data_IF_446678395171
#
_entry.id   IF_446678395171
#
_cell.length_a   1.000
_cell.length_b   1.000
_cell.length_c   1.000
_cell.angle_alpha   90.00
_cell.angle_beta   90.00
_cell.angle_gamma   90.00
#
_symmetry.space_group_name_H-M   'P 1'
#
loop_
_entity.id
_entity.type
_entity.pdbx_description
1 polymer ?
#
# COMPACT_ATOMS: atom_id res chain seq x y z
N UNK A 1 28.15 -15.67 -27.52
CA UNK A 1 27.75 -14.33 -27.00
C UNK A 1 28.80 -12.78 -27.78
N UNK A 2 29.80 -12.81 -26.45
CA UNK A 2 30.80 -11.88 -26.73
C UNK A 2 31.32 -11.82 -28.00
N UNK A 3 32.10 -13.43 -28.50
CA UNK A 3 32.63 -12.94 -29.70
C UNK A 3 31.83 -13.16 -30.92
N UNK A 4 30.54 -12.92 -31.05
CA UNK A 4 29.88 -13.15 -32.23
C UNK A 4 28.75 -12.59 -32.47
N UNK A 5 28.50 -11.37 -31.14
CA UNK A 5 27.60 -10.54 -31.38
C UNK A 5 28.22 -8.92 -31.91
N UNK A 6 28.15 -8.21 -33.15
CA UNK A 6 28.56 -7.37 -33.27
C UNK A 6 28.45 -5.64 -32.06
N UNK A 7 27.23 -5.58 -31.91
CA UNK A 7 26.70 -5.10 -30.69
C UNK A 7 26.59 -5.63 -29.25
N UNK A 8 26.86 -4.55 -28.23
CA UNK A 8 27.07 -4.86 -26.61
C UNK A 8 25.40 -4.49 -26.74
N UNK A 9 24.60 -4.18 -26.81
CA UNK A 9 23.20 -4.08 -26.65
C UNK A 9 22.63 -5.54 -27.24
N UNK A 10 22.99 -5.77 -28.14
CA UNK A 10 22.21 -7.10 -28.58
C UNK A 10 22.67 -8.60 -27.65
N UNK A 11 23.89 -7.92 -27.69
CA UNK A 11 24.95 -9.07 -26.44
C UNK A 11 24.07 -9.37 -25.48
N UNK A 12 24.10 -7.85 -24.64
CA UNK A 12 23.50 -7.70 -23.03
C UNK A 12 21.62 -8.57 -23.41
N UNK A 13 21.03 -8.33 -24.66
CA UNK A 13 19.65 -8.99 -24.46
C UNK A 13 19.93 -10.11 -24.29
N UNK A 14 20.49 -10.83 -25.80
CA UNK A 14 21.10 -12.11 -25.96
C UNK A 14 21.42 -13.32 -24.69
N UNK A 15 22.35 -12.55 -23.77
CA UNK A 15 22.59 -12.94 -22.57
C UNK A 15 21.76 -12.54 -21.37
N UNK A 16 20.69 -12.15 -21.67
CA UNK A 16 19.52 -12.06 -20.65
C UNK A 16 18.66 -12.96 -20.62
N UNK A 17 18.21 -13.13 -22.35
CA UNK A 17 17.37 -14.32 -23.12
C UNK A 17 17.95 -15.80 -22.31
N UNK A 18 19.02 -15.84 -22.63
CA UNK A 18 19.99 -16.97 -21.96
C UNK A 18 19.39 -17.46 -20.49
N UNK A 19 20.11 -16.22 -19.71
CA UNK A 19 19.56 -15.96 -18.44
C UNK A 19 18.30 -16.76 -17.88
N UNK A 20 16.92 -15.90 -18.43
CA UNK A 20 15.82 -16.02 -18.44
C UNK A 20 15.28 -17.42 -18.33
N UNK A 21 15.96 -18.39 -19.65
CA UNK A 21 15.96 -19.28 -19.86
C UNK A 21 16.64 -20.41 -18.94
N UNK A 22 17.36 -20.09 -18.18
CA UNK A 22 17.91 -20.90 -17.62
C UNK A 22 17.41 -20.98 -16.08
N UNK A 23 17.09 -19.77 -15.55
CA UNK A 23 16.20 -19.60 -14.62
C UNK A 23 14.87 -20.60 -14.63
N UNK A 24 13.96 -20.32 -15.48
CA UNK A 24 12.68 -20.81 -15.98
C UNK A 24 12.15 -21.93 -15.67
N UNK A 25 11.33 -22.53 -14.99
CA UNK A 25 10.82 -23.06 -14.17
C UNK A 25 9.64 -23.79 -14.21
N UNK A 26 8.58 -22.57 -14.65
CA UNK A 26 7.68 -22.93 -15.53
C UNK A 26 6.96 -22.05 -16.00
N UNK A 27 6.25 -22.34 -17.34
CA UNK A 27 5.37 -21.44 -17.92
C UNK A 27 4.10 -22.04 -18.26
N UNK A 28 2.34 -21.29 -18.47
CA UNK A 28 1.85 -21.44 -19.02
C UNK A 28 1.41 -21.43 -20.60
N UNK A 29 3.13 -21.03 -21.24
CA UNK A 29 2.81 -20.75 -22.65
C UNK A 29 2.38 -21.84 -23.27
N UNK A 30 3.01 -23.23 -23.03
CA UNK A 30 2.66 -24.66 -23.83
C UNK A 30 1.46 -24.99 -23.44
N UNK A 31 0.49 -24.58 -22.66
CA UNK A 31 -0.69 -24.84 -21.87
C UNK A 31 -1.75 -25.42 -23.25
N UNK A 32 -2.61 -26.63 -22.68
CA UNK A 32 -3.48 -26.89 -23.84
C UNK A 32 -4.66 -25.92 -23.78
N UNK A 33 -4.81 -25.21 -25.44
CA UNK A 33 -5.95 -23.95 -24.94
C UNK A 33 -5.50 -22.69 -24.44
N UNK A 34 -5.92 -21.84 -25.21
CA UNK A 34 -5.19 -20.44 -24.91
C UNK A 34 -5.14 -19.64 -23.45
N UNK A 35 -3.97 -19.52 -22.84
CA UNK A 35 -4.20 -18.76 -21.89
C UNK A 35 -4.45 -17.28 -21.34
N UNK A 36 -5.01 -16.75 -20.99
CA UNK A 36 -5.41 -15.28 -20.96
C UNK A 36 -4.80 -14.39 -20.43
N UNK A 37 -3.53 -14.50 -19.73
CA UNK A 37 -2.24 -13.86 -19.83
C UNK A 37 -1.15 -15.03 -19.78
N UNK A 38 0.09 -14.72 -20.35
CA UNK A 38 1.35 -15.74 -20.15
C UNK A 38 2.37 -15.03 -18.82
N UNK A 39 2.04 -16.47 -18.38
CA UNK A 39 3.11 -16.51 -16.69
C UNK A 39 4.37 -17.45 -17.02
N UNK A 40 5.51 -16.40 -16.26
CA UNK A 40 6.48 -17.46 -16.58
C UNK A 40 7.24 -17.12 -15.08
N UNK A 41 7.64 -18.22 -14.72
CA UNK A 41 8.52 -18.53 -13.25
C UNK A 41 9.66 -18.95 -13.45
N UNK A 42 10.15 -18.21 -12.38
CA UNK A 42 11.82 -17.87 -12.28
C UNK A 42 11.68 -18.54 -11.19
N UNK A 43 13.09 -19.12 -10.74
CA UNK A 43 13.50 -19.21 -9.40
C UNK A 43 14.38 -17.86 -9.26
N UNK A 44 14.31 -17.73 -7.71
CA UNK A 44 15.05 -16.61 -7.29
C UNK A 44 16.63 -16.09 -7.92
N UNK A 45 17.46 -16.91 -7.63
CA UNK A 45 18.83 -16.70 -8.42
C UNK A 45 19.00 -15.78 -10.09
N UNK A 46 17.39 -15.75 -10.87
CA UNK A 46 17.16 -15.11 -11.64
C UNK A 46 18.11 -13.69 -11.35
N UNK A 47 17.91 -13.39 -10.04
CA UNK A 47 18.25 -11.94 -9.43
C UNK A 47 19.60 -11.72 -8.90
N UNK A 48 20.37 -12.92 -9.05
CA UNK A 48 22.00 -13.16 -8.06
C UNK A 48 22.85 -12.18 -8.58
N UNK A 49 22.55 -11.77 -10.02
CA UNK A 49 23.70 -10.51 -10.29
C UNK A 49 23.31 -9.14 -10.16
N UNK A 50 22.10 -8.93 -9.57
CA UNK A 50 21.89 -7.58 -9.48
C UNK A 50 22.26 -6.50 -8.43
N UNK A 51 22.44 -5.56 -8.39
CA UNK A 51 23.13 -4.82 -7.54
C UNK A 51 22.80 -5.08 -6.37
N UNK A 52 23.30 -5.32 -5.07
CA UNK A 52 22.37 -5.50 -3.56
C UNK A 52 21.92 -5.03 -2.93
N UNK A 53 22.59 -3.37 -3.33
CA UNK A 53 21.58 -1.85 -2.87
C UNK A 53 20.57 -1.89 -3.10
N UNK A 54 19.88 -2.21 -4.82
CA UNK A 54 18.21 -2.54 -5.32
C UNK A 54 17.58 -4.08 -4.77
N UNK A 55 18.82 -5.08 -4.65
CA UNK A 55 18.45 -6.25 -4.69
C UNK A 55 18.98 -7.34 -3.55
N UNK A 56 18.18 -6.35 -1.93
CA UNK A 56 19.37 -6.97 -0.99
C UNK A 56 19.49 -8.39 -0.37
N UNK A 57 18.38 -9.24 -0.93
CA UNK A 57 18.10 -10.66 -0.84
C UNK A 57 17.72 -11.47 -1.81
N UNK A 58 17.51 -12.27 -2.36
CA UNK A 58 17.28 -13.83 -3.06
C UNK A 58 15.78 -14.18 -2.89
N UNK A 59 14.80 -13.42 -3.34
CA UNK A 59 13.55 -14.05 -3.66
C UNK A 59 13.51 -15.45 -3.62
N UNK A 60 12.31 -16.11 -3.26
CA UNK A 60 12.38 -17.55 -3.34
C UNK A 60 11.52 -17.92 -4.81
N UNK A 61 10.96 -16.93 -5.83
CA UNK A 61 10.36 -17.08 -6.98
C UNK A 61 9.93 -15.50 -7.51
N UNK A 62 10.55 -15.72 -8.67
CA UNK A 62 9.80 -14.63 -9.28
C UNK A 62 9.05 -14.77 -10.21
N UNK A 63 7.92 -13.90 -10.45
CA UNK A 63 7.04 -14.41 -11.58
C UNK A 63 6.82 -13.27 -12.56
N UNK A 64 7.06 -13.47 -14.21
CA UNK A 64 6.50 -12.17 -14.63
C UNK A 64 5.05 -12.58 -15.81
N UNK A 65 4.02 -11.58 -15.53
CA UNK A 65 3.14 -11.95 -16.17
C UNK A 65 2.54 -10.78 -17.23
N UNK A 66 2.37 -11.60 -18.88
CA UNK A 66 2.17 -10.56 -19.36
C UNK A 66 0.92 -11.09 -20.17
N UNK A 67 -0.24 -9.82 -20.10
CA UNK A 67 -1.49 -10.17 -20.52
C UNK A 67 -1.40 -9.27 -22.19
N UNK A 68 -2.91 -9.37 -22.83
CA UNK A 68 -3.05 -7.81 -23.62
C UNK A 68 -2.83 -6.60 -23.20
N UNK A 69 -2.97 -6.33 -22.74
CA UNK A 69 -2.93 -5.09 -21.88
C UNK A 69 -2.27 -4.25 -20.93
N UNK A 70 -1.24 -5.44 -20.09
CA UNK A 70 -0.65 -5.23 -19.11
C UNK A 70 0.50 -5.71 -19.39
N UNK A 71 1.60 -5.71 -18.41
CA UNK A 71 2.51 -6.33 -17.92
C UNK A 71 2.95 -6.20 -16.27
N UNK A 72 3.31 -7.76 -15.76
CA UNK A 72 3.36 -7.62 -13.87
C UNK A 72 4.40 -8.47 -13.57
N UNK A 73 4.36 -8.24 -12.22
CA UNK A 73 5.80 -9.30 -11.61
C UNK A 73 5.04 -9.88 -9.85
N UNK A 74 5.10 -11.14 -10.00
CA UNK A 74 4.82 -11.47 -8.42
C UNK A 74 6.22 -11.92 -8.15
N UNK A 75 6.61 -11.44 -6.88
CA UNK A 75 7.39 -12.01 -5.88
C UNK A 75 7.23 -12.47 -4.57
N UNK A 76 7.99 -13.31 -4.33
CA UNK A 76 8.18 -14.05 -3.23
C UNK A 76 9.28 -14.14 -2.40
N UNK A 77 9.23 -13.95 -1.14
CA UNK A 77 10.92 -14.19 -0.45
C UNK A 77 10.75 -15.69 0.04
N UNK A 78 9.95 -16.81 0.13
CA UNK A 78 9.05 -17.92 1.11
C UNK A 78 8.32 -18.86 0.61
N UNK A 79 8.66 -20.22 0.34
CA UNK A 79 7.73 -20.63 -0.40
C UNK A 79 6.48 -20.54 -0.09
N UNK A 80 6.09 -20.39 1.22
CA UNK A 80 4.59 -19.88 1.77
C UNK A 80 4.74 -18.51 2.14
N UNK A 81 4.28 -17.52 1.09
CA UNK A 81 4.41 -16.35 1.90
C UNK A 81 2.41 -15.89 1.24
N UNK A 82 2.36 -14.72 1.65
CA UNK A 82 1.23 -13.74 1.09
C UNK A 82 2.03 -12.13 1.22
N UNK A 83 0.74 -11.26 0.34
CA UNK A 83 0.92 -9.59 0.11
C UNK A 83 -0.04 -9.22 -0.95
N UNK A 84 -0.19 -7.86 -0.91
CA UNK A 84 -0.99 -7.49 -1.94
C UNK A 84 -0.64 -7.58 -3.38
N UNK A 85 -1.72 -7.52 -4.07
CA UNK A 85 -1.49 -7.39 -5.78
C UNK A 85 -1.91 -5.85 -5.80
N UNK A 86 -1.17 -5.21 -6.27
CA UNK A 86 -1.64 -3.27 -7.07
C UNK A 86 -1.38 -3.72 -8.46
N UNK A 87 -2.34 -2.48 -8.57
CA UNK A 87 -2.56 -1.98 -10.10
C UNK A 87 -2.46 -0.77 -10.12
N UNK A 88 -1.24 -0.59 -11.18
CA UNK A 88 -0.16 0.33 -11.48
C UNK A 88 -1.26 1.71 -12.44
N UNK A 89 -1.58 2.63 -12.57
CA UNK A 89 -2.26 3.67 -13.24
C UNK A 89 -1.35 4.62 -13.49
N UNK A 90 -1.23 5.19 -14.72
CA UNK A 90 0.12 6.00 -15.25
C UNK A 90 -0.86 7.09 -15.48
N UNK A 91 -0.98 8.49 -15.06
CA UNK A 91 -2.11 9.49 -15.20
C UNK A 91 -1.40 10.18 -16.81
N UNK A 92 -0.05 10.05 -17.22
CA UNK A 92 0.71 10.49 -18.49
C UNK A 92 1.64 9.71 -19.36
N UNK A 93 2.17 9.78 -19.82
CA UNK A 93 3.43 9.52 -20.69
C UNK A 93 4.64 9.58 -19.93
N UNK A 94 4.99 9.92 -19.64
CA UNK A 94 5.81 10.31 -18.48
C UNK A 94 6.36 9.38 -17.28
N UNK A 95 5.01 9.36 -16.48
CA UNK A 95 4.56 8.53 -15.87
C UNK A 95 5.01 7.29 -16.04
N UNK A 96 4.08 6.14 -17.43
CA UNK A 96 4.05 5.43 -17.63
C UNK A 96 5.58 4.75 -17.49
N UNK A 97 6.34 5.48 -18.64
CA UNK A 97 7.93 5.54 -18.80
C UNK A 97 8.63 5.49 -17.61
N UNK A 98 8.72 5.76 -16.53
CA UNK A 98 8.99 5.42 -15.07
C UNK A 98 8.42 4.10 -14.62
N UNK A 99 7.49 4.23 -14.34
CA UNK A 99 6.27 2.73 -13.89
C UNK A 99 7.38 1.89 -14.25
N UNK A 100 7.21 1.81 -15.99
CA UNK A 100 7.36 0.45 -16.54
C UNK A 100 8.76 0.64 -16.29
N UNK A 101 9.83 1.11 -15.86
CA UNK A 101 11.36 1.59 -16.32
C UNK A 101 11.90 0.60 -14.50
N UNK A 102 10.84 0.56 -13.37
CA UNK A 102 11.14 0.61 -12.27
C UNK A 102 10.15 -0.96 -11.37
N UNK A 103 9.39 -1.19 -12.63
CA UNK A 103 8.08 -2.22 -12.26
C UNK A 103 8.79 -3.43 -11.37
N UNK A 104 10.03 -3.92 -11.64
CA UNK A 104 10.57 -4.85 -11.38
C UNK A 104 11.03 -4.49 -9.91
N UNK A 105 12.15 -2.90 -9.24
CA UNK A 105 12.25 -2.71 -8.63
C UNK A 105 11.28 -2.52 -7.40
N UNK A 106 10.12 -1.61 -7.71
CA UNK A 106 8.76 -1.77 -7.17
C UNK A 106 8.01 -2.69 -6.54
N UNK A 107 8.13 -3.50 -7.47
CA UNK A 107 7.62 -5.24 -6.61
C UNK A 107 8.33 -5.86 -6.01
N UNK A 108 9.27 -5.78 -6.20
CA UNK A 108 10.66 -6.40 -4.81
C UNK A 108 10.24 -5.31 -3.80
N UNK A 109 10.56 -4.19 -3.95
CA UNK A 109 10.54 -3.55 -2.86
C UNK A 109 9.43 -3.40 -1.56
N UNK A 110 7.99 -3.37 -2.36
CA UNK A 110 7.12 -3.89 -1.82
C UNK A 110 7.22 -5.72 -1.50
N UNK A 111 7.33 -6.36 -1.97
CA UNK A 111 7.45 -7.50 -1.40
C UNK A 111 8.43 -8.16 -0.33
N UNK A 112 9.69 -7.19 -0.21
CA UNK A 112 10.60 -7.50 0.78
C UNK A 112 9.89 -6.95 2.35
N UNK A 113 9.45 -5.54 1.93
CA UNK A 113 9.02 -4.62 2.88
C UNK A 113 7.85 -6.09 3.95
N UNK A 114 7.15 -6.44 2.91
CA UNK A 114 6.12 -7.44 3.40
C UNK A 114 6.66 -8.44 3.87
N UNK A 115 7.61 -9.20 3.83
CA UNK A 115 8.70 -10.06 4.38
C UNK A 115 9.39 -9.47 5.90
N UNK A 116 9.51 -8.67 6.01
CA UNK A 116 10.00 -7.53 7.26
C UNK A 116 8.88 -7.57 8.00
N UNK A 117 8.06 -7.39 7.38
CA UNK A 117 6.46 -7.65 8.07
C UNK A 117 5.91 -8.41 8.48
N UNK A 118 6.46 -9.86 7.92
CA UNK A 118 5.69 -10.93 8.53
C UNK A 118 6.61 -11.76 9.37
N UNK A 119 7.56 -11.13 9.97
CA UNK A 119 8.58 -11.56 10.96
C UNK A 119 8.13 -12.44 12.35
N UNK A 120 6.93 -12.62 12.32
CA UNK A 120 6.26 -13.34 13.57
C UNK A 120 5.66 -13.75 13.14
N UNK A 121 4.94 -14.35 11.69
CA UNK A 121 4.26 -15.55 11.66
C UNK A 121 4.74 -16.50 10.34
N UNK A 122 4.06 -17.35 10.40
CA UNK A 122 4.63 -18.35 9.34
C UNK A 122 4.55 -18.35 8.11
N UNK A 123 3.58 -17.14 7.30
CA UNK A 123 3.82 -17.22 6.08
C UNK A 123 5.42 -15.98 5.66
N UNK A 124 5.96 -16.10 4.76
CA UNK A 124 6.80 -15.03 4.32
C UNK A 124 5.89 -13.82 3.39
N UNK A 125 6.79 -12.85 3.02
CA UNK A 125 6.45 -11.83 2.13
C UNK A 125 5.76 -11.56 0.71
N UNK A 126 5.05 -11.44 -0.10
CA UNK A 126 4.80 -11.88 -1.38
C UNK A 126 4.24 -10.23 -1.86
N UNK A 127 4.34 -9.79 -3.19
CA UNK A 127 3.52 -8.57 -3.66
C UNK A 127 3.54 -9.08 -5.47
N UNK A 128 2.06 -8.51 -5.79
CA UNK A 128 1.75 -8.63 -7.16
C UNK A 128 1.51 -6.93 -7.57
N UNK A 129 2.28 -6.95 -8.83
CA UNK A 129 1.72 -5.59 -9.79
C UNK A 129 1.86 -5.68 -10.99
N UNK A 130 0.41 -5.04 -11.68
CA UNK A 130 -0.08 -5.26 -12.73
C UNK A 130 0.30 -3.27 -13.30
N UNK A 131 1.12 -3.42 -13.71
CA UNK A 131 1.25 -2.05 -14.86
C UNK A 131 -0.04 -1.93 -16.29
N UNK A 132 -0.87 -1.19 -15.98
CA UNK A 132 -1.70 -1.06 -16.61
C UNK A 132 -0.91 -0.29 -18.38
N UNK A 133 -1.69 -0.31 -19.47
CA UNK A 133 -1.37 0.04 -20.46
C UNK A 133 -1.91 1.57 -21.13
N UNK A 134 -1.21 2.38 -21.36
CA UNK A 134 -1.73 3.83 -21.26
C UNK A 134 -3.43 3.77 -21.90
N UNK A 135 -3.65 3.32 -22.66
CA UNK A 135 -4.98 3.00 -23.72
C UNK A 135 -5.90 1.98 -22.98
N UNK A 136 -5.75 1.44 -21.92
CA UNK A 136 -6.43 0.86 -21.03
C UNK A 136 -6.20 0.47 -19.49
N UNK A 137 -6.60 1.99 -19.51
CA UNK A 137 -6.78 2.52 -17.69
C UNK A 137 -7.59 2.42 -16.74
N UNK A 138 -8.93 1.85 -17.63
CA UNK A 138 -10.67 1.99 -16.84
C UNK A 138 -10.60 0.91 -15.57
N UNK A 139 -10.96 1.23 -14.86
CA UNK A 139 -10.35 0.03 -13.61
C UNK A 139 -11.44 -0.88 -13.53
N UNK A 140 -13.04 -0.45 -14.10
CA UNK A 140 -14.09 -0.93 -14.11
C UNK A 140 -13.94 -2.44 -14.98
N UNK A 141 -13.50 -1.77 -16.06
CA UNK A 141 -13.44 -2.77 -17.59
C UNK A 141 -11.75 -3.06 -17.70
N UNK A 142 -11.14 -2.94 -18.42
CA UNK A 142 -9.88 -3.25 -18.52
C UNK A 142 -9.04 -3.56 -17.14
N UNK A 143 -9.09 -2.66 -16.30
CA UNK A 143 -8.69 -3.03 -14.55
C UNK A 143 -8.87 -4.22 -14.58
N UNK A 144 -10.05 -4.83 -14.49
CA UNK A 144 -10.68 -6.01 -14.13
C UNK A 144 -10.45 -6.97 -14.78
N UNK A 145 -10.22 -6.81 -16.22
CA UNK A 145 -9.99 -8.05 -17.14
C UNK A 145 -8.65 -8.25 -16.84
N UNK A 146 -7.53 -7.44 -16.59
CA UNK A 146 -6.40 -7.27 -16.39
C UNK A 146 -6.11 -8.24 -15.23
N UNK A 147 -6.63 -7.71 -13.81
CA UNK A 147 -6.65 -8.89 -12.54
C UNK A 147 -7.30 -9.67 -12.45
N UNK A 148 -8.13 -10.16 -13.36
CA UNK A 148 -8.38 -11.61 -14.01
C UNK A 148 -7.47 -12.63 -15.34
N UNK A 149 -6.89 -11.93 -15.77
CA UNK A 149 -5.73 -12.53 -16.48
C UNK A 149 -4.62 -12.71 -15.52
N UNK A 150 -4.44 -11.70 -15.02
CA UNK A 150 -3.22 -12.16 -14.03
C UNK A 150 -3.43 -13.10 -13.27
N UNK A 151 -4.80 -13.12 -12.41
CA UNK A 151 -5.16 -14.28 -11.41
C UNK A 151 -4.90 -15.62 -12.42
N UNK A 152 -5.64 -15.65 -13.00
CA UNK A 152 -5.93 -16.94 -13.89
C UNK A 152 -4.37 -17.74 -14.70
N UNK A 153 -3.53 -16.42 -14.99
CA UNK A 153 -1.89 -17.02 -15.30
C UNK A 153 -1.31 -17.68 -14.05
N UNK A 154 -1.52 -17.36 -12.90
CA UNK A 154 -0.91 -17.65 -11.87
C UNK A 154 -1.79 -18.88 -11.28
N UNK A 155 -2.61 -19.20 -11.73
CA UNK A 155 -3.97 -20.50 -11.13
C UNK A 155 -2.86 -21.55 -12.15
N UNK A 156 -3.07 -21.17 -13.37
CA UNK A 156 -2.75 -22.19 -14.51
C UNK A 156 -1.36 -22.66 -13.61
N UNK A 157 -0.45 -22.18 -13.02
CA UNK A 157 0.83 -22.44 -12.25
C UNK A 157 0.42 -23.15 -11.12
N UNK A 158 -0.22 -22.50 -10.16
CA UNK A 158 -0.68 -23.26 -9.05
C UNK A 158 -1.36 -24.40 -9.52
N UNK A 159 -2.33 -24.68 -10.03
CA UNK A 159 -3.04 -25.92 -10.92
C UNK A 159 -2.08 -26.67 -12.08
N UNK A 160 -0.75 -26.64 -11.80
CA UNK A 160 0.26 -27.35 -13.08
C UNK A 160 -0.77 -28.54 -13.50
N UNK A 161 -0.69 -29.48 -12.69
CA UNK A 161 -1.03 -30.83 -13.32
C UNK A 161 -2.33 -30.95 -14.08
N UNK A 162 -3.80 -30.43 -13.22
CA UNK A 162 -4.70 -29.88 -13.68
C UNK A 162 -4.99 -29.58 -14.96
N UNK A 163 -3.96 -28.26 -15.90
CA UNK A 163 -3.63 -27.54 -17.21
C UNK A 163 -2.91 -28.27 -17.57
N UNK A 164 -2.29 -29.26 -17.52
CA UNK A 164 -1.20 -30.08 -18.05
C UNK A 164 0.14 -29.24 -18.32
N UNK A 165 0.36 -28.25 -17.58
CA UNK A 165 1.98 -27.72 -17.50
C UNK A 165 2.86 -28.75 -17.02
N UNK A 166 4.30 -28.59 -17.75
CA UNK A 166 5.11 -29.16 -16.88
C UNK A 166 5.47 -27.86 -15.92
N UNK A 167 6.45 -28.41 -14.96
CA UNK A 167 6.52 -27.76 -13.55
C UNK A 167 7.98 -28.43 -13.39
N UNK A 168 9.33 -28.00 -13.06
CA UNK A 168 10.52 -28.69 -12.57
C UNK A 168 10.41 -28.04 -11.11
N UNK A 169 9.13 -27.90 -10.37
CA UNK A 169 9.31 -27.70 -9.04
C UNK A 169 8.84 -28.92 -8.01
N UNK A 170 10.29 -29.05 -6.99
CA UNK A 170 9.97 -30.49 -5.93
C UNK A 170 8.73 -30.36 -5.10
N UNK A 171 7.57 -29.39 -4.79
CA UNK A 171 6.54 -29.29 -4.31
C UNK A 171 5.62 -28.21 -5.01
N UNK A 172 4.03 -28.55 -4.84
CA UNK A 172 3.14 -27.96 -5.23
C UNK A 172 3.26 -26.45 -5.12
N UNK A 173 2.51 -25.59 -6.45
CA UNK A 173 2.31 -24.20 -5.95
C UNK A 173 1.90 -23.71 -5.26
N UNK A 174 2.15 -22.52 -4.48
CA UNK A 174 0.74 -22.05 -3.25
C UNK A 174 1.11 -20.84 -3.36
N UNK A 175 0.03 -19.86 -4.03
CA UNK A 175 0.06 -18.29 -3.50
C UNK A 175 -0.85 -17.51 -2.70
N UNK A 176 -1.00 -16.84 -2.01
CA UNK A 176 -1.98 -15.85 -1.31
C UNK A 176 -1.69 -14.33 -1.49
N UNK A 177 -2.96 -13.85 -2.18
CA UNK A 177 -3.19 -12.65 -2.61
C UNK A 177 -4.08 -11.79 -1.27
N UNK A 178 -3.23 -10.32 -0.77
CA UNK A 178 -4.34 -9.66 -0.43
C UNK A 178 -4.46 -8.16 -1.25
N UNK A 179 -5.42 -7.89 -1.23
CA UNK A 179 -5.60 -6.28 -1.76
C UNK A 179 -4.63 -5.54 -1.73
N UNK A 180 -4.26 -4.45 -2.66
CA UNK A 180 -3.33 -3.14 -2.28
C UNK A 180 -4.08 -2.03 -2.98
N UNK A 181 -3.35 -0.81 -3.69
CA UNK A 181 -3.74 0.41 -4.45
C UNK A 181 -4.48 -0.36 -5.98
N UNK A 182 -5.89 -0.28 -6.26
CA UNK A 182 -6.59 -0.12 -7.21
C UNK A 182 -7.09 -1.61 -7.40
N UNK A 183 -7.05 -2.79 -5.96
CA UNK A 183 -7.64 -3.96 -6.53
C UNK A 183 -8.20 -4.75 -5.10
N UNK A 184 -8.61 -3.90 -4.16
CA UNK A 184 -9.83 -4.13 -3.23
C UNK A 184 -10.84 -4.39 -3.62
N UNK A 185 -11.46 -4.41 -4.69
CA UNK A 185 -12.98 -4.37 -5.28
C UNK A 185 -12.49 -5.83 -5.98
N UNK A 186 -12.02 -6.19 -6.08
CA UNK A 186 -11.35 -7.76 -7.10
C UNK A 186 -10.96 -8.63 -6.51
N UNK A 187 -11.16 -8.86 -4.70
CA UNK A 187 -10.53 -9.95 -4.10
C UNK A 187 -11.61 -10.57 -3.76
N UNK A 188 -12.40 -10.73 -4.05
CA UNK A 188 -14.01 -11.49 -4.75
C UNK A 188 -13.94 -12.26 -5.70
N UNK A 189 -13.42 -12.13 -6.39
CA UNK A 189 -13.44 -11.99 -7.77
C UNK A 189 -12.30 -13.39 -7.74
N UNK A 190 -11.23 -13.05 -7.75
CA UNK A 190 -10.22 -13.93 -7.61
C UNK A 190 -10.27 -15.15 -6.96
N UNK A 191 -10.82 -15.20 -5.51
CA UNK A 191 -11.48 -16.32 -4.73
C UNK A 191 -12.26 -17.10 -5.44
N UNK A 192 -13.48 -16.42 -6.53
CA UNK A 192 -14.59 -17.09 -6.91
C UNK A 192 -14.02 -18.06 -8.91
N UNK A 193 -12.82 -17.17 -8.90
CA UNK A 193 -12.40 -18.00 -10.34
C UNK A 193 -11.75 -18.98 -9.91
N UNK A 194 -10.79 -19.03 -8.74
CA UNK A 194 -10.26 -20.21 -8.65
C UNK A 194 -11.43 -21.05 -8.03
N UNK A 195 -11.88 -20.75 -7.10
CA UNK A 195 -13.68 -21.61 -7.02
C UNK A 195 -13.88 -22.14 -8.48
N UNK A 196 -14.31 -21.76 -9.45
CA UNK A 196 -14.53 -22.20 -10.51
C UNK A 196 -13.86 -22.93 -11.05
N UNK A 197 -11.99 -23.16 -11.13
CA UNK A 197 -11.19 -24.01 -11.53
C UNK A 197 -11.01 -25.15 -10.46
N UNK A 198 -11.71 -25.30 -9.76
CA UNK A 198 -11.62 -26.53 -8.80
C UNK A 198 -10.26 -26.06 -7.74
N UNK A 199 -9.79 -24.80 -7.45
CA UNK A 199 -8.96 -24.97 -6.60
C UNK A 199 -9.01 -25.42 -4.98
N UNK A 200 -8.87 -26.23 -4.27
CA UNK A 200 -8.83 -26.82 -2.85
C UNK A 200 -9.29 -25.65 -2.14
N UNK A 201 -8.28 -24.73 -1.98
CA UNK A 201 -8.00 -24.15 -1.23
C UNK A 201 -8.50 -22.35 -1.51
N UNK A 202 -9.35 -22.53 -2.51
CA UNK A 202 -9.82 -20.67 -3.02
C UNK A 202 -10.09 -20.05 -2.07
N UNK A 203 -10.82 -20.54 -0.77
CA UNK A 203 -11.39 -19.38 0.10
C UNK A 203 -10.07 -18.47 0.31
N UNK A 204 -9.06 -19.46 0.87
CA UNK A 204 -7.59 -18.72 1.17
C UNK A 204 -6.98 -18.36 0.10
N UNK A 205 -7.07 -18.35 -1.41
CA UNK A 205 -6.13 -17.82 -2.28
C UNK A 205 -6.43 -16.29 -2.25
N UNK A 206 -7.32 -15.43 -1.67
CA UNK A 206 -7.14 -13.91 -1.77
C UNK A 206 -7.51 -13.74 0.03
N UNK A 207 -7.28 -12.15 0.55
CA UNK A 207 -7.85 -11.51 1.38
C UNK A 207 -8.79 -10.53 1.33
N UNK A 208 -8.98 -9.77 2.21
CA UNK A 208 -10.52 -8.72 1.99
C UNK A 208 -10.87 -9.01 1.60
N UNK A 209 -11.70 -10.07 1.36
CA UNK A 209 -13.14 -10.22 0.76
C UNK A 209 -14.21 -10.32 2.00
N UNK A 210 -15.27 -10.23 1.60
CA UNK A 210 -16.77 -10.23 2.49
C UNK A 210 -16.52 -11.35 3.63
N UNK A 211 -17.87 -11.41 4.46
CA UNK A 211 -17.23 -12.49 5.35
C UNK A 211 -17.73 -13.85 5.50
N UNK A 212 -19.32 -13.45 4.21
CA UNK A 212 -20.00 -14.74 3.55
C UNK A 212 -18.81 -15.44 3.05
N UNK A 213 -18.13 -14.82 2.48
CA UNK A 213 -17.14 -15.41 1.31
C UNK A 213 -15.72 -16.36 2.12
N UNK A 214 -15.87 -16.03 3.82
CA UNK A 214 -14.69 -16.53 4.47
C UNK A 214 -13.83 -15.00 4.70
N UNK A 215 -13.94 -14.08 4.31
CA UNK A 215 -13.24 -12.54 4.82
C UNK A 215 -13.24 -12.15 5.82
N UNK A 216 -12.25 -11.69 6.47
CA UNK A 216 -12.25 -11.17 8.37
C UNK A 216 -12.61 -9.09 8.26
N UNK A 217 -13.15 -8.94 8.30
CA UNK A 217 -13.17 -6.92 7.94
C UNK A 217 -11.97 -6.35 8.90
N UNK A 218 -10.98 -6.00 7.84
CA UNK A 218 -9.93 -5.46 9.14
C UNK A 218 -10.35 -4.07 9.93
N UNK A 219 -11.00 -4.06 9.10
CA UNK A 219 -11.36 -1.91 9.26
C UNK A 219 -12.57 -2.15 10.72
N UNK A 220 -13.66 -3.10 10.28
CA UNK A 220 -14.51 -3.26 11.42
C UNK A 220 -14.27 -3.68 12.82
N UNK A 221 -13.36 -4.42 12.92
CA UNK A 221 -12.01 -5.35 13.94
C UNK A 221 -11.22 -4.43 14.61
N UNK A 222 -10.60 -3.31 13.74
CA UNK A 222 -9.80 -2.30 13.72
C UNK A 222 -8.29 -3.09 14.07
N UNK A 223 -8.18 -4.36 12.97
CA UNK A 223 -6.96 -5.21 13.33
C UNK A 223 -5.66 -4.07 13.31
N UNK A 224 -5.43 -2.94 12.22
CA UNK A 224 -4.52 -2.79 12.43
C UNK A 224 -4.31 -1.27 14.01
N UNK A 225 -5.54 -0.71 13.88
CA UNK A 225 -5.43 0.11 14.90
C UNK A 225 -5.17 -0.82 16.42
N UNK A 226 -5.75 -2.01 17.04
CA UNK A 226 -5.48 -2.83 17.74
C UNK A 226 -3.94 -3.68 17.65
N UNK A 227 -3.19 -2.97 16.80
CA UNK A 227 -1.73 -3.32 16.87
C UNK A 227 -1.32 -2.34 17.27
N UNK A 228 -1.00 -1.40 16.52
CA UNK A 228 -0.55 0.20 16.68
C UNK A 228 -0.69 0.55 17.98
N UNK A 229 -1.94 -0.04 18.26
CA UNK A 229 -2.36 1.47 20.04
C UNK A 229 -1.51 0.78 21.24
N UNK A 230 -1.87 -0.16 20.94
CA UNK A 230 -1.23 -1.25 22.29
C UNK A 230 0.32 -0.65 22.69
N UNK A 231 1.07 -0.37 21.15
CA UNK A 231 2.24 -0.76 20.93
C UNK A 231 2.90 0.73 21.51
N UNK A 232 1.65 2.25 21.45
CA UNK A 232 1.95 3.07 21.77
C UNK A 232 1.83 3.27 22.84
N UNK A 233 0.49 2.75 23.62
CA UNK A 233 0.08 2.62 25.32
C UNK A 233 1.15 1.99 26.22
N UNK A 234 1.79 1.16 25.63
CA UNK A 234 2.74 0.04 26.11
C UNK A 234 3.88 0.91 26.63
N UNK A 235 4.83 2.28 25.39
CA UNK A 235 5.60 3.18 25.27
C UNK A 235 5.57 3.77 26.46
N UNK A 236 4.23 4.47 26.47
CA UNK A 236 3.70 5.53 27.54
C UNK A 236 3.59 4.74 28.92
N UNK A 237 3.21 3.48 29.22
CA UNK A 237 3.35 3.20 30.40
C UNK A 237 5.02 2.93 31.10
N UNK A 238 5.62 2.45 29.78
CA UNK A 238 7.20 2.63 30.36
C UNK A 238 7.63 3.60 30.64
N UNK A 239 7.28 5.20 30.35
CA UNK A 239 7.44 6.55 30.36
C UNK A 239 7.07 6.55 31.86
N UNK A 240 5.82 6.18 32.49
CA UNK A 240 5.10 6.53 33.43
C UNK A 240 4.32 7.78 33.26
N UNK A 241 3.75 7.94 31.91
CA UNK A 241 2.83 8.92 31.28
C UNK A 241 1.69 8.04 30.95
N UNK A 242 0.56 9.06 31.25
CA UNK A 242 -0.68 8.20 31.10
C UNK A 242 -1.67 8.89 29.64
N UNK A 243 -1.85 8.02 29.19
CA UNK A 243 -2.37 8.27 27.68
C UNK A 243 -3.22 9.60 28.08
N UNK A 244 -4.43 9.53 28.70
CA UNK A 244 -5.12 10.39 28.74
C UNK A 244 -4.91 12.08 28.87
N UNK A 245 -4.10 12.16 29.63
CA UNK A 245 -3.21 13.80 29.93
C UNK A 245 -2.15 14.01 28.39
N UNK A 246 -2.06 13.04 27.79
CA UNK A 246 -1.22 13.90 26.30
C UNK A 246 -2.64 14.44 25.33
N UNK A 247 -1.45 15.08 24.66
CA UNK A 247 -1.66 15.77 23.29
C UNK A 247 -1.74 15.02 22.34
N UNK A 248 -2.55 14.65 21.30
CA UNK A 248 -2.25 14.00 20.09
C UNK A 248 -2.39 14.72 18.89
N UNK A 249 -1.83 14.88 17.71
CA UNK A 249 -1.86 15.47 16.47
C UNK A 249 -2.06 14.35 15.68
N UNK A 250 -2.97 14.17 14.27
CA UNK A 250 -3.30 12.64 13.03
C UNK A 250 -2.60 13.19 11.96
N UNK A 251 -2.01 12.86 11.25
CA UNK A 251 -2.41 12.90 9.58
C UNK A 251 -3.31 11.74 8.95
N UNK A 252 -4.10 11.83 8.00
CA UNK A 252 -4.51 10.65 7.84
C UNK A 252 -6.67 11.16 8.88
N UNK A 253 -7.67 10.92 8.86
CA UNK A 253 -8.94 11.32 8.94
C UNK A 253 -9.99 10.53 9.87
N UNK A 254 -11.08 10.41 10.32
CA UNK A 254 -11.71 10.11 10.49
C UNK A 254 -12.60 9.21 9.61
N UNK A 255 -12.20 9.62 8.23
CA UNK A 255 -12.57 8.80 7.13
C UNK A 255 -11.85 7.64 6.83
N UNK A 256 -10.91 7.60 7.45
CA UNK A 256 -9.99 6.53 7.16
C UNK A 256 -9.76 5.17 8.44
N UNK A 257 -9.51 3.89 7.38
CA UNK A 257 -9.72 2.98 8.14
C UNK A 257 -8.36 2.60 9.72
N UNK A 258 -7.44 2.94 9.51
CA UNK A 258 -6.83 3.17 11.08
C UNK A 258 -6.88 4.56 11.33
N UNK A 259 -7.36 5.80 11.10
CA UNK A 259 -7.89 7.52 11.87
C UNK A 259 -9.28 7.34 12.49
N UNK A 260 -10.09 6.48 11.84
CA UNK A 260 -11.46 6.25 12.55
C UNK A 260 -11.00 5.69 14.02
N UNK A 261 -10.83 4.47 13.59
CA UNK A 261 -10.79 3.60 14.64
C UNK A 261 -9.22 3.84 16.09
N UNK A 262 -8.51 4.71 15.67
CA UNK A 262 -7.57 5.24 17.01
C UNK A 262 -8.33 6.59 17.54
N UNK A 263 -9.44 7.27 16.74
CA UNK A 263 -10.41 8.22 17.45
C UNK A 263 -11.19 7.59 18.34
N UNK A 264 -11.82 5.98 18.04
CA UNK A 264 -12.57 5.03 18.81
C UNK A 264 -12.03 4.80 19.88
N UNK A 265 -10.70 4.47 20.27
CA UNK A 265 -10.16 3.76 20.86
C UNK A 265 -9.06 4.52 22.08
N UNK A 266 -8.92 5.61 21.12
CA UNK A 266 -8.05 6.65 22.43
C UNK A 266 -8.48 7.36 23.25
N UNK A 267 -7.94 7.38 24.26
CA UNK A 267 -8.49 8.62 25.15
C UNK A 267 -7.37 9.60 25.55
N UNK A 268 -6.47 9.81 24.54
CA UNK A 268 -5.32 11.45 24.63
C UNK A 268 -6.57 12.52 24.29
N UNK A 269 -6.09 13.46 24.00
CA UNK A 269 -6.40 14.88 23.83
C UNK A 269 -6.17 15.21 22.24
N UNK A 270 -6.74 14.70 21.45
CA UNK A 270 -6.69 14.84 20.26
C UNK A 270 -6.76 16.28 19.66
N UNK A 271 -6.06 17.30 19.04
CA UNK A 271 -5.30 18.76 19.44
C UNK A 271 -5.91 19.04 17.76
N UNK A 272 -5.50 18.22 16.83
CA UNK A 272 -5.19 18.16 15.43
C UNK A 272 -5.47 17.39 14.25
N UNK A 273 -6.13 17.17 13.44
CA UNK A 273 -6.24 16.84 12.55
C UNK A 273 -6.22 16.89 11.05
N UNK A 274 -5.44 16.46 10.16
CA UNK A 274 -5.42 16.54 8.69
C UNK A 274 -5.64 15.84 7.88
N UNK A 275 -6.34 15.70 7.12
CA UNK A 275 -6.31 14.58 6.28
C UNK A 275 -6.94 15.06 4.42
N UNK A 276 -7.41 14.37 3.79
CA UNK A 276 -8.02 14.74 2.57
C UNK A 276 -8.45 16.23 1.97
N UNK A 277 -9.37 16.02 3.33
CA UNK A 277 -10.38 16.88 3.21
C UNK A 277 -10.61 18.52 3.40
N UNK A 278 -9.19 18.49 4.34
CA UNK A 278 -9.21 19.75 5.22
C UNK A 278 -8.32 19.46 6.35
N UNK A 279 -8.40 20.54 7.08
CA UNK A 279 -7.42 20.37 8.86
C UNK A 279 -8.26 21.72 9.63
N UNK A 280 -8.60 20.83 10.76
CA UNK A 280 -8.76 21.31 12.13
C UNK A 280 -7.87 21.31 13.16
N UNK A 281 -8.42 21.98 13.74
CA UNK A 281 -7.26 22.24 14.79
C UNK A 281 -7.76 23.16 15.92
N UNK A 282 -7.66 22.66 17.15
CA UNK A 282 -8.52 23.43 18.68
C UNK A 282 -6.82 23.02 19.54
N UNK A 283 -6.27 24.10 20.11
CA UNK A 283 -5.57 23.88 21.52
C UNK A 283 -6.42 23.33 22.95
N UNK A 284 -7.94 23.49 22.82
CA UNK A 284 -8.53 22.78 24.32
C UNK A 284 -9.01 21.67 23.46
N UNK A 285 -8.52 20.97 22.64
CA UNK A 285 -8.80 19.48 22.52
C UNK A 285 -10.31 19.58 21.45
N UNK A 286 -10.04 19.17 20.19
CA UNK A 286 -11.00 18.64 19.11
C UNK A 286 -12.15 18.17 19.73
N UNK A 287 -13.62 18.37 19.88
CA UNK A 287 -14.83 17.58 20.61
C UNK A 287 -14.82 16.34 20.09
N UNK A 288 -14.78 15.82 21.58
CA UNK A 288 -14.45 14.27 21.33
C UNK A 288 -16.20 13.46 20.69
N UNK A 289 -16.91 13.42 21.09
CA UNK A 289 -18.26 13.00 20.52
C UNK A 289 -18.36 13.82 19.05
N UNK A 290 -18.20 14.73 18.82
CA UNK A 290 -17.91 15.10 17.32
C UNK A 290 -16.90 14.49 16.30
N UNK A 291 -15.90 13.75 17.21
CA UNK A 291 -14.71 13.58 16.60
C UNK A 291 -15.61 11.78 15.87
N UNK A 292 -15.95 11.64 17.22
CA UNK A 292 -16.92 10.27 16.99
C UNK A 292 -18.02 9.83 16.20
N UNK A 293 -18.48 10.43 15.90
CA UNK A 293 -19.77 11.17 15.26
C UNK A 293 -19.10 10.65 13.80
N UNK A 294 -17.74 11.56 13.43
CA UNK A 294 -17.30 11.61 12.19
C UNK A 294 -16.57 10.00 11.78
N UNK A 295 -16.34 9.47 12.91
CA UNK A 295 -15.17 8.70 12.73
C UNK A 295 -16.24 7.17 12.66
N UNK A 296 -17.50 7.26 13.31
CA UNK A 296 -18.28 6.14 13.09
C UNK A 296 -18.87 6.37 11.47
N UNK A 297 -19.48 7.72 10.97
CA UNK A 297 -19.87 7.86 9.62
C UNK A 297 -18.62 7.88 8.38
N UNK A 298 -17.37 7.59 8.57
CA UNK A 298 -15.95 7.61 7.61
C UNK A 298 -16.41 8.70 6.95
N UNK A 299 -16.64 10.02 7.47
CA UNK A 299 -16.55 10.93 6.92
C UNK A 299 -14.89 12.16 7.47
N UNK A 300 -15.11 12.49 6.30
CA UNK A 300 -13.44 13.86 6.28
C UNK A 300 -13.80 14.89 7.22
N UNK A 301 -12.53 15.31 8.13
CA UNK A 301 -12.53 16.84 8.79
C UNK A 301 -13.37 17.60 8.51
N UNK A 302 -13.18 17.58 7.41
CA UNK A 302 -14.01 19.20 6.72
C UNK A 302 -15.51 19.08 7.23
N UNK A 303 -16.09 17.75 7.34
CA UNK A 303 -17.59 17.60 7.89
C UNK A 303 -17.54 17.60 9.31
N UNK A 304 -16.45 18.30 10.51
CA UNK A 304 -16.61 19.06 11.76
C UNK A 304 -17.25 19.75 12.07
N UNK A 305 -18.31 20.55 12.67
CA UNK A 305 -19.18 20.81 13.01
C UNK A 305 -18.29 22.11 13.95
N UNK A 306 -17.88 23.24 13.08
CA UNK A 306 -17.22 24.48 13.88
C UNK A 306 -18.13 24.74 14.77
N UNK A 307 -19.03 24.45 15.20
CA UNK A 307 -20.31 25.11 16.92
C UNK A 307 -19.19 24.46 17.65
N UNK A 308 -18.37 23.08 17.22
CA UNK A 308 -18.28 22.14 18.36
C UNK A 308 -16.42 22.72 18.32
N UNK A 309 -16.04 23.28 18.17
CA UNK A 309 -14.39 23.84 18.15
C UNK A 309 -14.92 25.18 19.56
N UNK A 310 -13.74 25.29 20.25
CA UNK A 310 -13.96 25.96 21.61
C UNK A 310 -13.85 27.50 20.98
N UNK A 311 -13.69 28.35 22.29
CA UNK A 311 -14.07 29.79 21.93
C UNK A 311 -12.55 30.44 21.85
N UNK A 312 -11.44 29.17 22.05
CA UNK A 312 -9.59 29.63 21.67
C UNK A 312 -9.93 30.68 20.44
N UNK A 313 -9.39 31.75 20.51
CA UNK A 313 -9.00 32.23 19.04
C UNK A 313 -7.87 31.74 18.44
N UNK A 314 -7.31 30.95 18.62
CA UNK A 314 -6.43 29.65 17.64
C UNK A 314 -7.65 28.76 17.23
N UNK A 315 -8.30 28.35 17.29
CA UNK A 315 -9.34 26.87 17.40
C UNK A 315 -9.64 27.43 15.68
N UNK A 316 -9.86 26.70 14.62
CA UNK A 316 -10.15 26.63 13.09
C UNK A 316 -10.35 25.34 12.72
N UNK A 317 -11.41 25.21 11.75
CA UNK A 317 -11.57 24.31 10.76
C UNK A 317 -11.21 25.07 9.07
N UNK A 318 -10.07 24.60 8.63
CA UNK A 318 -9.92 25.09 6.65
C UNK A 318 -10.71 23.68 6.07
N UNK A 319 -11.61 24.02 5.13
CA UNK A 319 -11.44 22.61 4.46
C UNK A 319 -10.78 23.18 2.71
N UNK A 320 -10.38 22.15 1.83
CA UNK A 320 -10.25 22.52 0.97
C UNK A 320 -10.88 23.28 0.11
N UNK A 321 -11.97 23.66 0.02
CA UNK A 321 -12.91 24.24 -0.74
C UNK A 321 -12.89 25.75 -0.27
N UNK A 322 -12.11 26.28 0.95
CA UNK A 322 -12.42 27.04 1.67
C UNK A 322 -11.13 28.43 0.23
N UNK A 323 -11.20 29.11 0.27
CA UNK A 323 -10.01 30.20 -0.35
C UNK A 323 -9.59 31.47 0.19
N UNK A 324 -9.24 31.67 0.19
CA UNK A 324 -8.15 33.36 0.83
C UNK A 324 -7.90 32.71 2.49
N UNK A 325 -7.40 32.09 2.74
CA UNK A 325 -7.43 31.78 4.17
C UNK A 325 -6.33 32.49 4.50
N UNK A 326 -6.69 33.16 6.21
CA UNK A 326 -5.76 33.92 6.96
C UNK A 326 -5.94 32.87 8.57
N UNK A 327 -5.51 32.28 8.76
CA UNK A 327 -5.06 31.64 9.96
C UNK A 327 -4.99 32.47 11.32
N UNK A 328 -4.87 31.77 12.56
CA UNK A 328 -5.35 32.71 13.49
C UNK A 328 -3.86 33.74 13.55
N UNK A 329 -3.05 32.97 13.70
CA UNK A 329 -1.39 33.98 13.24
C UNK A 329 -0.92 34.67 12.39
N UNK A 330 -2.00 34.98 11.30
CA UNK A 330 -1.75 35.66 10.70
C UNK A 330 -1.33 35.82 9.08
N UNK A 331 -0.48 33.94 9.21
CA UNK A 331 -0.71 33.57 7.96
C UNK A 331 -1.59 33.70 6.85
N UNK A 332 -1.49 33.72 5.50
CA UNK A 332 -2.25 33.89 4.51
C UNK A 332 -2.14 32.70 3.30
N UNK A 333 -2.67 32.31 2.99
CA UNK A 333 -2.91 31.24 1.80
C UNK A 333 -3.85 31.29 1.25
N UNK A 334 -3.21 31.07 -0.47
CA UNK A 334 -4.39 31.07 -1.71
C UNK A 334 -5.68 30.64 -1.31
N UNK A 335 -5.49 29.30 -1.06
CA UNK A 335 -6.48 28.06 -0.59
C UNK A 335 -6.01 27.14 0.29
N UNK A 336 -7.29 26.64 0.66
CA UNK A 336 -7.47 25.60 1.94
C UNK A 336 -6.35 24.57 1.46
N UNK A 337 -6.85 24.07 0.22
CA UNK A 337 -5.75 23.26 -0.20
C UNK A 337 -3.90 23.54 0.15
N UNK A 338 -3.23 24.62 0.04
CA UNK A 338 -2.00 24.91 0.48
C UNK A 338 -2.39 24.86 1.73
N UNK A 339 -3.16 25.55 2.28
CA UNK A 339 -2.91 25.27 4.11
C UNK A 339 -2.94 23.79 4.66
N UNK A 340 -4.08 22.73 3.90
CA UNK A 340 -3.40 21.69 4.50
C UNK A 340 -2.03 20.88 4.01
N UNK A 341 -1.91 21.44 2.40
CA UNK A 341 -0.71 20.79 2.33
C UNK A 341 0.54 21.21 3.36
N UNK A 342 0.74 21.94 3.89
CA UNK A 342 1.50 22.91 4.64
C UNK A 342 1.78 22.58 5.79
N UNK A 343 0.48 21.87 6.62
CA UNK A 343 0.02 22.06 7.55
C UNK A 343 0.77 21.21 8.55
N UNK A 344 1.50 20.04 8.12
CA UNK A 344 2.48 19.67 9.09
C UNK A 344 3.85 20.14 9.26
N UNK A 345 4.06 21.02 8.76
CA UNK A 345 5.39 22.05 8.98
C UNK A 345 4.61 22.89 9.72
N UNK A 346 3.82 23.44 10.03
CA UNK A 346 3.08 24.63 11.02
C UNK A 346 3.56 24.40 12.22
N UNK A 347 3.56 25.19 13.21
CA UNK A 347 3.26 25.24 14.27
C UNK A 347 2.03 24.58 15.19
N UNK A 348 1.02 24.91 14.46
CA UNK A 348 -0.12 23.97 14.79
C UNK A 348 -0.34 22.25 14.48
N UNK A 349 0.95 21.69 13.82
CA UNK A 349 1.08 20.44 13.98
C UNK A 349 2.20 20.10 15.09
N UNK A 350 1.95 20.15 16.26
CA UNK A 350 2.59 19.88 17.29
C UNK A 350 2.04 19.33 18.62
N UNK A 351 2.23 18.07 19.33
CA UNK A 351 1.62 17.38 20.68
C UNK A 351 2.51 16.99 20.94
N UNK A 352 1.89 15.94 22.17
CA UNK A 352 2.97 14.79 23.02
C UNK A 352 2.79 13.36 22.06
N UNK A 353 1.77 13.30 21.18
CA UNK A 353 2.16 11.94 19.88
C UNK A 353 1.56 12.44 18.76
N UNK A 354 2.18 12.17 17.85
CA UNK A 354 2.17 12.26 16.26
C UNK A 354 1.77 10.46 16.25
N UNK A 355 0.15 10.49 15.82
CA UNK A 355 0.13 8.78 15.03
C UNK A 355 -0.07 9.28 13.50
N UNK A 356 0.75 9.23 12.50
CA UNK A 356 0.49 9.03 11.11
C UNK A 356 -0.79 7.64 10.21
N UNK A 357 -1.75 7.80 10.70
CA UNK A 357 -3.10 7.20 10.39
C UNK A 357 -3.38 7.31 8.71
N UNK A 358 -2.37 7.68 7.64
CA UNK A 358 -2.54 7.90 6.33
C UNK A 358 -2.58 9.37 5.83
N UNK A 359 -3.20 9.81 4.48
CA UNK A 359 -3.07 10.87 3.85
C UNK A 359 -2.05 10.96 2.65
N UNK A 360 -1.06 11.86 2.49
CA UNK A 360 0.23 11.92 1.32
C UNK A 360 1.06 11.18 1.70
N UNK A 361 1.31 10.28 0.78
CA UNK A 361 2.25 9.12 0.93
C UNK A 361 3.89 9.79 0.89
N UNK A 362 4.41 10.24 1.96
CA UNK A 362 6.04 10.49 1.89
C UNK A 362 5.55 11.94 2.31
N UNK A 363 4.57 12.20 3.61
CA UNK A 363 4.22 13.53 4.64
C UNK A 363 5.47 13.72 5.17
N UNK A 364 6.40 12.59 6.23
CA UNK A 364 7.52 13.45 6.39
C UNK A 364 9.14 12.73 5.26
N UNK A 365 9.92 13.25 4.57
CA UNK A 365 10.50 12.80 3.38
C UNK A 365 12.15 13.40 3.73
N UNK A 366 13.02 13.13 3.38
CA UNK A 366 14.51 14.06 3.40
C UNK A 366 14.57 15.72 2.85
N UNK A 367 12.90 15.95 2.37
CA UNK A 367 13.31 17.24 1.99
C UNK A 367 12.34 17.99 3.29
N UNK A 368 11.65 17.41 4.03
CA UNK A 368 10.91 18.24 5.02
C UNK A 368 11.08 17.75 6.40
N UNK A 369 11.54 16.77 6.44
CA UNK A 369 11.60 15.97 7.89
C UNK A 369 12.18 16.64 9.12
N UNK A 370 13.32 17.90 8.68
CA UNK A 370 13.62 19.02 9.37
C UNK A 370 12.52 20.12 10.40
N UNK A 371 11.75 20.41 8.97
CA UNK A 371 10.63 21.20 9.15
C UNK A 371 9.36 20.23 9.82
N UNK A 372 8.94 19.00 9.83
CA UNK A 372 8.27 18.58 10.45
C UNK A 372 8.46 17.86 11.38
N UNK A 373 9.47 17.54 11.84
CA UNK A 373 10.01 17.03 12.86
C UNK A 373 10.24 17.78 14.26
N UNK A 374 11.06 18.57 13.45
CA UNK A 374 11.28 19.81 14.92
C UNK A 374 10.60 21.19 14.46
N UNK A 375 10.43 21.98 16.13
CA UNK A 375 10.50 23.38 15.73
C UNK A 375 11.50 24.08 14.92
N UNK A 376 10.90 24.85 14.05
CA UNK A 376 11.98 25.57 13.43
C UNK A 376 13.30 26.64 14.16
N UNK A 377 12.55 27.39 15.07
CA UNK A 377 12.91 28.40 16.37
C UNK A 377 13.74 27.47 17.32
N UNK A 378 13.05 26.55 17.75
CA UNK A 378 13.84 26.19 18.89
C UNK A 378 14.72 24.91 18.88
N UNK A 379 14.21 24.41 17.70
CA UNK A 379 15.17 23.05 17.13
C UNK A 379 14.27 21.71 17.98
N UNK A 380 13.94 21.93 19.01
CA UNK A 380 13.62 21.08 19.80
C UNK A 380 12.00 19.92 19.01
N UNK A 381 11.68 19.01 19.31
CA UNK A 381 10.93 18.09 18.73
C UNK A 381 9.41 18.19 18.45
N UNK A 382 9.00 18.24 17.35
CA UNK A 382 7.30 18.72 17.73
C UNK A 382 6.78 17.39 18.74
N UNK A 383 7.39 16.51 18.89
CA UNK A 383 6.51 15.48 19.10
C UNK A 383 7.50 14.50 19.73
#
# INVERSE_FOLDING_TARGET
>A
VDDQVGSRFDAKILKTLLKLSAHLQMTNFFKAGTASAIAMRFDGEVLADRPRTLFSRIPYAVYLVVGRSFYGFHIRFTEIARGGIRLILSRNRQVYKKNCATLLEENYNLAFTQQLKNKDIPEGGSKGTILMDMDSQNLNTSGRDAFNSYVDALLDCILAKETGLYSNLSKPEMLFFGPDENTAGFMKLGALRAKARGYKYWKSLTTGKSAVLGGIPHDKYAMTTNSIHPYATELLNKLGVEESKLTKVMSGGPDGDLGSNEILISKDKTIAICDGTGVAYDPQGLNREELTRLAHLRVGVANFSRDKLSSDPKAFLVTIDDKDVTLPNGDHFKSGVEVRNHFPEMEYFSADLFIPCGGRPGTINIGNVDKTMFNPETKELKF
#
